data_IF_592350449182
#
_entry.id   IF_592350449182
#
_cell.length_a   1.000
_cell.length_b   1.000
_cell.length_c   1.000
_cell.angle_alpha   90.00
_cell.angle_beta   90.00
_cell.angle_gamma   90.00
#
_symmetry.space_group_name_H-M   'P 1'
#
loop_
_entity.id
_entity.type
_entity.pdbx_description
1 polymer ?
#
# COMPACT_ATOMS: atom_id res chain seq x y z
N UNK A 1 -7.97 35.15 8.35
CA UNK A 1 -7.98 34.97 7.40
C UNK A 1 -6.96 33.99 6.29
N UNK A 2 -5.84 33.58 7.04
CA UNK A 2 -4.85 32.50 6.72
C UNK A 2 -4.68 31.07 6.56
N UNK A 3 -6.16 30.66 7.19
CA UNK A 3 -6.34 29.46 7.22
C UNK A 3 -6.46 28.50 6.22
N UNK A 4 -7.23 29.16 5.08
CA UNK A 4 -8.15 28.29 3.93
C UNK A 4 -6.80 28.46 2.49
N UNK A 5 -5.83 29.11 2.68
CA UNK A 5 -4.76 28.71 1.74
C UNK A 5 -3.80 27.75 1.63
N UNK A 6 -3.56 27.16 3.38
CA UNK A 6 -3.30 25.75 2.89
C UNK A 6 -4.16 24.13 2.88
N UNK A 7 -5.30 24.45 3.02
CA UNK A 7 -6.13 23.60 2.43
C UNK A 7 -6.24 23.47 0.48
N UNK A 8 -5.45 24.32 0.22
CA UNK A 8 -5.50 24.41 -1.26
C UNK A 8 -3.91 24.37 -1.86
N UNK A 9 -2.75 23.82 -1.24
CA UNK A 9 -2.34 23.29 -1.50
C UNK A 9 -1.78 21.70 -1.83
N UNK A 10 -1.24 21.33 -3.22
CA UNK A 10 -1.44 20.29 -3.20
C UNK A 10 -0.02 19.75 -2.51
N UNK A 11 -0.84 18.45 -1.76
CA UNK A 11 0.14 17.65 -0.98
C UNK A 11 1.17 16.90 -1.63
N UNK A 12 2.61 16.68 -1.65
CA UNK A 12 3.28 16.17 -2.07
C UNK A 12 3.11 14.63 -2.07
N UNK A 13 3.72 13.86 -2.70
CA UNK A 13 3.45 12.54 -3.16
C UNK A 13 3.88 11.43 -1.95
N UNK A 14 5.07 12.06 -1.13
CA UNK A 14 5.78 11.19 -0.17
C UNK A 14 4.72 11.55 1.31
N UNK A 15 3.89 12.52 1.28
CA UNK A 15 3.05 12.15 1.79
C UNK A 15 2.15 11.27 2.77
N UNK A 16 1.88 11.15 1.85
CA UNK A 16 1.37 9.96 1.68
C UNK A 16 1.40 8.30 1.02
N UNK A 17 2.95 7.99 1.21
CA UNK A 17 3.41 6.75 0.85
C UNK A 17 3.36 5.97 2.20
N UNK A 18 2.86 4.47 1.26
CA UNK A 18 2.63 3.35 2.73
C UNK A 18 3.36 2.36 2.38
N UNK A 19 4.67 2.14 3.41
CA UNK A 19 5.22 0.63 3.12
C UNK A 19 4.47 -0.62 3.61
N UNK A 20 4.39 -1.36 3.45
CA UNK A 20 4.08 -2.70 4.07
C UNK A 20 4.88 -3.88 3.66
N UNK A 21 5.49 -4.38 4.75
CA UNK A 21 7.04 -5.55 4.72
C UNK A 21 6.23 -6.84 5.68
N UNK A 22 5.89 -7.97 4.65
CA UNK A 22 5.12 -9.05 5.23
C UNK A 22 6.33 -10.45 4.56
N UNK A 23 6.06 -11.13 5.04
CA UNK A 23 7.21 -12.34 5.28
C UNK A 23 6.00 -13.72 4.37
N UNK A 24 6.78 -14.13 3.47
CA UNK A 24 5.94 -15.48 2.28
C UNK A 24 5.96 -16.30 3.08
N UNK A 25 4.73 -17.19 4.00
CA UNK A 25 5.20 -17.60 4.36
C UNK A 25 4.54 -19.32 3.13
N UNK A 26 4.98 -20.92 3.71
CA UNK A 26 4.20 -21.98 2.85
C UNK A 26 2.89 -21.78 2.24
N UNK A 27 2.14 -21.36 3.04
CA UNK A 27 0.87 -21.06 2.86
C UNK A 27 0.47 -20.20 1.78
N UNK A 28 1.40 -19.42 1.73
CA UNK A 28 1.04 -17.85 0.82
C UNK A 28 1.69 -18.67 -0.57
N UNK A 29 1.86 -19.77 -0.63
CA UNK A 29 2.80 -20.25 -2.10
C UNK A 29 2.14 -21.32 -2.91
N UNK A 30 2.20 -21.45 -3.84
CA UNK A 30 1.92 -22.60 -4.20
C UNK A 30 2.37 -23.79 -4.57
N UNK A 31 2.57 -25.04 -4.76
CA UNK A 31 3.24 -26.41 -4.95
C UNK A 31 4.44 -25.96 -5.19
N UNK A 32 4.77 -25.19 -6.04
CA UNK A 32 6.21 -24.67 -6.96
C UNK A 32 7.16 -23.83 -6.03
N UNK A 33 6.43 -23.15 -4.72
CA UNK A 33 7.36 -22.28 -3.85
C UNK A 33 6.91 -20.96 -4.30
N UNK A 34 6.25 -20.64 -5.29
CA UNK A 34 6.34 -19.29 -5.84
C UNK A 34 4.58 -18.46 -4.89
N UNK A 35 4.66 -17.04 -4.44
CA UNK A 35 3.90 -16.80 -3.99
C UNK A 35 2.08 -16.87 -4.70
N UNK A 36 1.16 -16.67 -4.30
CA UNK A 36 0.14 -16.91 -5.11
C UNK A 36 -0.21 -15.30 -5.54
N UNK A 37 -0.54 -15.10 -6.71
CA UNK A 37 -1.26 -13.97 -7.59
C UNK A 37 -2.41 -13.16 -6.61
N UNK A 38 -3.38 -14.25 -6.12
CA UNK A 38 -4.37 -14.03 -5.27
C UNK A 38 -3.59 -12.94 -3.81
N UNK A 39 -2.85 -13.79 -3.17
CA UNK A 39 -2.06 -12.84 -1.51
C UNK A 39 -1.62 -11.54 -2.37
N UNK A 40 -0.66 -11.97 -3.49
CA UNK A 40 0.32 -10.55 -3.78
C UNK A 40 -0.97 -9.51 -3.78
N UNK A 41 -2.25 -9.33 -4.52
CA UNK A 41 -3.40 -8.53 -4.97
C UNK A 41 -3.74 -8.14 -3.83
N UNK A 42 -3.91 -8.98 -3.08
CA UNK A 42 -4.48 -8.44 -1.47
C UNK A 42 -4.07 -7.56 -0.62
N UNK A 43 -2.45 -7.76 -1.09
CA UNK A 43 -1.54 -6.76 -0.22
C UNK A 43 -1.51 -5.64 -0.96
N UNK A 44 -1.15 -5.59 -2.49
CA UNK A 44 -1.76 -4.24 -2.93
C UNK A 44 -2.49 -3.47 -2.28
N UNK A 45 -3.91 -4.09 -3.02
CA UNK A 45 -5.43 -3.50 -2.60
C UNK A 45 -4.71 -2.82 -0.91
N UNK A 46 -4.51 -3.26 0.27
CA UNK A 46 -4.41 -3.21 1.37
C UNK A 46 -3.59 -1.63 1.73
N UNK A 47 -2.23 -2.09 0.89
CA UNK A 47 -1.34 -1.03 0.44
C UNK A 47 -1.54 0.41 0.25
N UNK A 48 -2.46 0.04 -1.06
CA UNK A 48 -3.23 1.16 -1.57
C UNK A 48 -4.31 2.14 -1.45
N UNK A 49 -5.42 1.09 -0.29
CA UNK A 49 -5.73 1.88 0.71
C UNK A 49 -5.24 2.73 1.59
N UNK A 50 -4.18 2.27 2.38
CA UNK A 50 -3.50 3.27 3.20
C UNK A 50 -2.77 4.41 2.48
N UNK A 51 -2.24 4.15 1.61
CA UNK A 51 -1.89 5.18 0.98
C UNK A 51 -2.92 6.74 -0.23
N UNK A 52 -4.17 6.05 -0.07
CA UNK A 52 -4.85 7.26 0.19
C UNK A 52 -5.20 8.14 0.53
#
# INVERSE_FOLDING_TARGET
MRQREDLMMPRPVGDSQSEMNEIVLPNDTNPLGALLGGRLMHWIDLAGAMAA
#
